data_IF_084258104469
#
_entry.id   IF_084258104469
#
_cell.length_a   1.000
_cell.length_b   1.000
_cell.length_c   1.000
_cell.angle_alpha   90.00
_cell.angle_beta   90.00
_cell.angle_gamma   90.00
#
_symmetry.space_group_name_H-M   'P 1'
#
loop_
_entity.id
_entity.type
_entity.pdbx_description
1 polymer ?
#
# COMPACT_ATOMS: atom_id res chain seq x y z
N UNK A 1 5.46 -5.04 -17.91
CA UNK A 1 6.95 -5.27 -16.87
C UNK A 1 6.71 -6.43 -15.92
N UNK A 2 7.65 -7.63 -15.93
CA UNK A 2 7.18 -9.06 -15.42
C UNK A 2 7.31 -8.64 -13.77
N UNK A 3 7.03 -8.83 -12.78
CA UNK A 3 7.11 -9.30 -11.30
C UNK A 3 7.39 -10.49 -11.40
N UNK A 4 8.56 -10.83 -10.61
CA UNK A 4 8.87 -11.84 -9.82
C UNK A 4 8.97 -11.37 -8.37
N UNK A 5 8.44 -12.81 -7.73
CA UNK A 5 8.30 -12.73 -5.87
C UNK A 5 8.69 -13.94 -5.91
N UNK A 6 9.84 -13.15 -4.88
CA UNK A 6 10.62 -14.59 -4.04
C UNK A 6 10.89 -14.72 -2.94
N UNK A 7 10.46 -15.85 -2.03
CA UNK A 7 10.18 -16.20 -0.54
C UNK A 7 11.66 -16.94 0.22
N UNK A 8 12.31 -16.05 0.29
CA UNK A 8 13.54 -16.98 1.37
C UNK A 8 12.98 -17.34 2.47
N UNK A 9 13.41 -18.76 2.61
CA UNK A 9 12.89 -19.83 3.54
C UNK A 9 14.51 -20.74 4.34
N UNK A 10 14.35 -20.21 5.57
CA UNK A 10 15.71 -20.89 6.52
C UNK A 10 14.96 -22.91 6.32
N UNK A 11 15.96 -23.04 6.48
CA UNK A 11 15.32 -24.85 7.46
C UNK A 11 14.47 -24.18 8.37
N UNK A 12 13.55 -25.15 8.55
CA UNK A 12 11.81 -24.90 9.55
C UNK A 12 12.31 -25.18 11.00
N UNK A 13 12.76 -26.26 10.96
CA UNK A 13 13.32 -26.50 12.12
C UNK A 13 14.18 -26.12 12.65
N UNK A 14 14.94 -24.97 11.91
CA UNK A 14 15.68 -24.23 12.79
C UNK A 14 15.18 -22.57 12.51
N UNK A 15 14.07 -22.51 12.49
CA UNK A 15 13.27 -20.87 12.06
C UNK A 15 12.61 -20.93 13.83
N UNK A 16 12.44 -19.48 14.25
CA UNK A 16 11.82 -19.08 15.08
C UNK A 16 12.40 -19.12 16.36
N UNK A 17 13.98 -19.78 16.92
CA UNK A 17 14.80 -20.61 17.84
C UNK A 17 14.21 -19.06 18.72
N UNK A 18 14.43 -17.40 18.51
CA UNK A 18 13.86 -16.69 19.52
C UNK A 18 12.50 -17.03 20.43
N UNK A 19 12.07 -17.40 19.68
CA UNK A 19 10.44 -17.99 20.53
C UNK A 19 10.44 -19.17 21.27
N UNK A 20 11.74 -19.69 21.66
CA UNK A 20 11.95 -20.58 22.45
C UNK A 20 11.77 -20.63 24.03
N UNK A 21 11.46 -19.32 24.62
CA UNK A 21 11.04 -18.92 25.73
C UNK A 21 9.74 -19.20 25.93
N UNK A 22 8.75 -18.95 25.34
CA UNK A 22 7.21 -18.81 25.27
C UNK A 22 6.81 -19.97 23.95
N UNK A 23 6.61 -20.55 23.45
CA UNK A 23 6.85 -21.58 22.41
C UNK A 23 7.63 -22.85 22.51
N UNK A 24 6.71 -24.21 22.34
CA UNK A 24 7.84 -25.70 22.46
C UNK A 24 8.25 -25.55 21.24
N UNK A 25 9.01 -26.85 20.93
CA UNK A 25 9.39 -27.02 19.60
C UNK A 25 8.74 -27.38 18.36
N UNK A 26 7.55 -28.07 19.09
CA UNK A 26 6.13 -28.62 18.17
C UNK A 26 5.63 -27.19 17.77
N UNK A 27 5.05 -25.97 18.42
CA UNK A 27 4.34 -25.03 18.37
C UNK A 27 5.06 -24.20 17.56
N UNK A 28 6.41 -23.84 17.83
CA UNK A 28 7.50 -22.59 16.82
C UNK A 28 7.00 -23.73 15.57
N UNK A 29 7.45 -24.77 15.45
CA UNK A 29 7.34 -26.05 13.73
C UNK A 29 6.23 -25.27 13.01
N UNK A 30 5.21 -25.67 13.92
CA UNK A 30 3.71 -25.21 13.23
C UNK A 30 3.25 -23.86 12.74
N UNK A 31 3.62 -22.64 13.81
CA UNK A 31 3.76 -21.11 13.78
C UNK A 31 4.59 -21.14 12.41
N UNK A 32 5.73 -21.76 11.99
CA UNK A 32 6.38 -21.34 10.96
C UNK A 32 5.90 -21.59 9.83
N UNK A 33 5.17 -23.05 9.96
CA UNK A 33 4.08 -23.91 8.58
C UNK A 33 3.29 -22.73 8.07
N UNK A 34 2.57 -22.20 9.56
CA UNK A 34 1.26 -21.34 9.47
C UNK A 34 1.60 -20.59 8.36
N UNK A 35 2.73 -19.53 9.01
CA UNK A 35 2.89 -18.46 8.79
C UNK A 35 4.21 -18.55 6.99
N UNK A 36 4.67 -19.68 6.47
CA UNK A 36 4.66 -19.53 5.34
C UNK A 36 3.55 -20.38 4.23
N UNK A 37 2.48 -20.75 5.21
CA UNK A 37 1.55 -21.04 3.77
C UNK A 37 0.57 -19.86 3.64
N UNK A 38 0.80 -19.15 4.83
CA UNK A 38 -0.02 -17.96 4.61
C UNK A 38 0.96 -16.78 3.28
N UNK A 39 2.48 -16.72 3.79
CA UNK A 39 3.11 -15.81 2.36
C UNK A 39 3.20 -16.58 1.00
N UNK A 40 2.57 -17.45 0.73
CA UNK A 40 2.86 -18.85 -0.52
C UNK A 40 1.62 -18.60 -0.87
N UNK A 41 0.14 -18.71 0.16
CA UNK A 41 -1.35 -18.45 -0.55
C UNK A 41 -1.19 -16.53 -1.24
N UNK A 42 -0.63 -15.76 -0.39
CA UNK A 42 -0.41 -14.35 -0.55
C UNK A 42 0.22 -14.03 -2.33
N UNK A 43 0.97 -14.84 -2.63
CA UNK A 43 1.89 -14.78 -3.31
C UNK A 43 1.03 -15.78 -4.80
N UNK A 44 0.64 -17.13 -4.26
CA UNK A 44 -0.12 -17.70 -5.44
C UNK A 44 -1.13 -16.33 -6.08
N UNK A 45 -1.73 -15.60 -5.15
CA UNK A 45 -3.25 -14.48 -5.25
C UNK A 45 -2.35 -13.66 -6.32
N UNK A 46 -1.50 -13.10 -5.83
CA UNK A 46 -0.45 -11.94 -6.49
C UNK A 46 0.03 -12.80 -8.20
N UNK A 47 0.27 -13.91 -8.07
CA UNK A 47 0.08 -14.72 -9.60
C UNK A 47 -0.70 -14.00 -10.28
N UNK A 48 -1.95 -14.31 -9.94
CA UNK A 48 -3.60 -14.74 -10.60
C UNK A 48 -3.85 -13.07 -10.60
N UNK A 49 -3.59 -12.27 -9.95
CA UNK A 49 -3.97 -11.13 -10.20
C UNK A 49 -3.02 -9.91 -10.70
N UNK A 50 -1.77 -10.22 -10.36
CA UNK A 50 -0.99 -9.47 -11.34
C UNK A 50 -0.01 -10.05 -12.38
N UNK A 51 -0.33 -10.90 -12.63
CA UNK A 51 0.55 -11.84 -13.63
C UNK A 51 2.15 -12.34 -12.99
N UNK A 52 2.47 -12.04 -11.38
CA UNK A 52 3.98 -11.83 -10.93
C UNK A 52 4.02 -13.53 -11.28
N UNK A 53 5.24 -13.76 -11.12
CA UNK A 53 5.80 -15.19 -11.25
C UNK A 53 6.15 -15.46 -10.20
N UNK A 54 6.08 -16.55 -8.81
CA UNK A 54 6.33 -17.06 -7.27
C UNK A 54 7.25 -17.76 -7.42
N UNK A 55 8.16 -17.64 -6.33
CA UNK A 55 9.02 -18.62 -6.35
C UNK A 55 9.60 -18.62 -4.88
N UNK A 56 9.74 -19.61 -3.87
CA UNK A 56 10.44 -20.19 -3.09
C UNK A 56 11.90 -20.97 -3.37
N UNK A 57 13.00 -19.74 -2.33
CA UNK A 57 14.16 -20.49 -2.30
C UNK A 57 14.93 -21.01 -1.07
N UNK A 58 15.20 -22.42 -1.05
CA UNK A 58 15.34 -22.69 0.25
C UNK A 58 16.39 -24.13 0.54
N UNK A 59 17.30 -24.25 0.73
CA UNK A 59 17.43 -25.89 1.33
C UNK A 59 16.69 -26.55 2.05
N UNK A 60 16.04 -26.36 2.17
CA UNK A 60 14.56 -27.24 3.08
C UNK A 60 13.92 -27.94 1.87
N UNK A 61 13.84 -29.28 1.46
CA UNK A 61 13.67 -30.32 0.41
C UNK A 61 11.27 -29.82 1.17
N UNK A 62 11.22 -29.45 2.25
CA UNK A 62 9.54 -29.25 2.50
C UNK A 62 9.19 -27.97 2.17
N UNK A 63 10.13 -27.13 2.01
CA UNK A 63 10.03 -25.74 2.02
C UNK A 63 9.56 -25.42 0.42
N UNK A 64 10.15 -26.54 -0.75
CA UNK A 64 10.36 -26.46 -1.71
C UNK A 64 9.17 -27.37 -2.14
N UNK A 65 8.64 -28.20 -1.63
CA UNK A 65 7.42 -29.22 -1.86
C UNK A 65 6.27 -28.40 -1.91
N UNK A 66 6.33 -27.27 -0.53
CA UNK A 66 5.57 -26.41 -0.38
C UNK A 66 5.28 -25.55 -1.18
N UNK A 67 5.97 -24.80 -2.00
CA UNK A 67 6.42 -23.85 -3.11
C UNK A 67 5.30 -24.70 -4.02
N UNK A 68 5.61 -25.72 -4.36
CA UNK A 68 4.80 -26.59 -5.83
C UNK A 68 3.91 -26.94 -5.35
N UNK A 69 3.31 -27.12 -4.46
CA UNK A 69 1.83 -27.03 -3.88
C UNK A 69 0.95 -26.21 -3.96
N UNK A 70 1.57 -25.05 -4.06
CA UNK A 70 1.02 -23.41 -4.14
C UNK A 70 0.66 -23.10 -5.74
N UNK A 71 1.81 -23.82 -7.11
CA UNK A 71 1.86 -23.49 -8.15
C UNK A 71 3.02 -22.57 -8.48
N UNK A 72 4.42 -22.41 -7.48
CA UNK A 72 5.19 -21.77 -7.01
C UNK A 72 6.80 -22.55 -7.88
N UNK A 73 7.67 -21.68 -8.20
CA UNK A 73 8.60 -22.43 -8.48
C UNK A 73 9.57 -22.66 -7.32
N UNK A 74 9.98 -23.67 -6.94
CA UNK A 74 11.19 -24.28 -6.27
C UNK A 74 12.54 -23.86 -6.44
N UNK A 75 13.04 -23.27 -5.43
CA UNK A 75 14.37 -22.89 -6.02
C UNK A 75 15.50 -23.47 -4.89
N UNK A 76 16.34 -24.30 -5.67
CA UNK A 76 17.43 -25.23 -4.53
C UNK A 76 18.46 -24.60 -4.22
N UNK A 77 18.76 -23.78 -2.99
CA UNK A 77 19.84 -23.06 -2.60
C UNK A 77 21.18 -23.84 -2.58
N UNK A 78 22.20 -22.92 -3.02
CA UNK A 78 22.98 -23.28 -3.93
C UNK A 78 24.29 -22.61 -3.01
N UNK A 79 24.14 -23.45 -1.85
CA UNK A 79 25.42 -22.44 -0.51
C UNK A 79 26.31 -23.49 -0.79
N UNK A 80 27.89 -23.02 -0.52
CA UNK A 80 29.00 -23.62 -0.13
C UNK A 80 28.99 -23.68 1.26
N UNK A 81 29.82 -24.56 1.08
CA UNK A 81 30.33 -24.57 3.06
C UNK A 81 30.68 -23.80 3.87
N UNK A 82 31.59 -22.77 2.81
CA UNK A 82 32.86 -21.71 3.39
C UNK A 82 31.10 -20.80 3.52
N UNK A 83 29.91 -20.91 3.00
CA UNK A 83 28.72 -19.48 3.31
C UNK A 83 28.21 -19.67 4.34
N UNK A 84 28.02 -21.08 4.70
CA UNK A 84 27.61 -21.54 6.13
C UNK A 84 28.24 -21.36 7.30
N UNK A 85 29.47 -21.19 6.91
CA UNK A 85 30.51 -21.09 8.31
C UNK A 85 30.88 -19.18 8.21
N UNK A 86 30.26 -18.62 7.19
CA UNK A 86 30.15 -17.33 7.45
C UNK A 86 28.72 -16.73 8.16
N UNK A 87 27.57 -17.03 8.33
CA UNK A 87 26.78 -17.06 9.50
C UNK A 87 25.82 -16.42 8.39
N UNK A 88 24.62 -16.83 8.75
CA UNK A 88 23.20 -17.01 8.80
C UNK A 88 22.97 -15.69 7.55
N UNK A 89 23.18 -14.84 7.85
CA UNK A 89 23.02 -13.34 6.92
C UNK A 89 24.03 -13.04 5.51
N UNK A 90 25.27 -14.29 5.66
CA UNK A 90 26.07 -14.37 4.29
C UNK A 90 25.31 -15.16 2.86
N UNK A 91 24.97 -16.52 4.05
CA UNK A 91 24.07 -17.17 3.14
C UNK A 91 22.39 -17.05 2.92
N UNK A 92 21.71 -16.00 3.25
CA UNK A 92 20.74 -15.08 3.15
C UNK A 92 21.02 -14.43 1.90
N UNK A 93 21.84 -13.30 1.53
CA UNK A 93 22.09 -12.69 1.21
C UNK A 93 22.95 -13.57 0.30
N UNK A 94 23.52 -14.43 -0.50
CA UNK A 94 24.03 -15.40 -1.58
C UNK A 94 22.57 -15.95 -2.44
N UNK A 95 21.80 -16.25 -1.29
CA UNK A 95 20.12 -17.09 -1.91
C UNK A 95 19.49 -16.01 -2.81
N UNK A 96 19.18 -14.49 -1.83
CA UNK A 96 19.07 -13.75 -2.78
C UNK A 96 19.36 -13.38 -3.91
N UNK A 97 20.67 -13.36 -4.04
CA UNK A 97 21.53 -13.24 -5.58
C UNK A 97 21.12 -14.22 -6.46
N UNK A 98 21.14 -15.30 -5.69
CA UNK A 98 20.31 -16.54 -7.14
C UNK A 98 19.39 -16.06 -7.50
N UNK A 99 18.56 -16.07 -6.74
CA UNK A 99 17.14 -15.39 -6.84
C UNK A 99 16.81 -14.37 -7.76
N UNK A 100 17.67 -13.60 -7.86
CA UNK A 100 17.59 -12.09 -8.38
C UNK A 100 18.53 -12.57 -10.17
N UNK A 101 19.47 -13.64 -10.18
CA UNK A 101 20.19 -14.49 -11.19
C UNK A 101 19.06 -14.73 -12.42
N UNK A 102 18.47 -15.46 -11.11
CA UNK A 102 17.24 -16.59 -11.37
C UNK A 102 16.23 -15.97 -12.20
N UNK A 103 15.65 -14.63 -11.46
CA UNK A 103 14.17 -13.70 -11.97
C UNK A 103 15.47 -13.17 -13.58
N UNK A 104 16.25 -12.67 -13.57
CA UNK A 104 16.97 -11.87 -14.63
C UNK A 104 16.95 -12.61 -15.67
N UNK A 105 17.43 -14.49 -15.58
CA UNK A 105 17.23 -15.22 -16.73
C UNK A 105 15.69 -15.98 -17.32
N UNK A 106 14.83 -15.02 -16.59
CA UNK A 106 13.28 -15.09 -16.73
C UNK A 106 12.44 -13.80 -17.16
N UNK A 107 13.61 -12.48 -17.85
CA UNK A 107 13.36 -11.78 -18.25
C UNK A 107 12.45 -11.06 -17.08
N UNK A 108 12.73 -11.09 -16.15
CA UNK A 108 12.04 -10.50 -15.23
C UNK A 108 12.75 -8.99 -14.89
N UNK A 109 11.05 -8.23 -15.21
CA UNK A 109 11.62 -6.48 -15.07
C UNK A 109 11.73 -6.04 -13.66
N UNK A 110 10.96 -6.65 -12.53
CA UNK A 110 11.14 -6.72 -11.13
C UNK A 110 11.26 -7.68 -10.30
N UNK A 111 12.18 -7.74 -9.31
CA UNK A 111 11.95 -8.25 -8.66
C UNK A 111 11.34 -8.19 -6.58
N UNK A 112 10.55 -8.87 -6.18
CA UNK A 112 10.11 -8.61 -4.89
C UNK A 112 10.41 -9.74 -4.06
N UNK A 113 11.47 -9.64 -3.15
CA UNK A 113 12.01 -10.44 -1.95
C UNK A 113 11.01 -10.12 -0.58
N UNK A 114 10.11 -11.23 -0.32
CA UNK A 114 8.93 -11.45 0.61
C UNK A 114 9.27 -12.68 1.49
N UNK A 115 9.52 -12.21 2.86
CA UNK A 115 10.18 -12.72 3.91
C UNK A 115 8.90 -13.88 4.28
N UNK A 116 8.90 -14.87 4.73
CA UNK A 116 8.13 -15.87 5.00
C UNK A 116 7.14 -15.60 6.36
N UNK A 117 8.04 -14.76 7.51
CA UNK A 117 7.16 -14.41 8.86
C UNK A 117 6.56 -13.11 8.63
N UNK A 118 5.98 -12.41 7.92
CA UNK A 118 5.25 -11.79 8.04
C UNK A 118 3.13 -11.91 8.23
N UNK A 119 2.69 -12.58 9.09
CA UNK A 119 1.91 -13.05 9.55
C UNK A 119 0.23 -12.15 8.60
N UNK A 120 0.46 -11.01 8.67
CA UNK A 120 -0.66 -9.84 8.12
C UNK A 120 -0.39 -9.49 7.07
N UNK A 121 0.69 -10.22 6.12
CA UNK A 121 0.75 -9.49 4.39
C UNK A 121 -0.44 -9.93 3.80
N UNK A 122 -1.11 -8.81 2.90
CA UNK A 122 -1.91 -9.32 2.03
C UNK A 122 -1.49 -9.42 0.46
N UNK A 123 -2.27 -9.87 -0.28
CA UNK A 123 -2.10 -9.02 -1.68
C UNK A 123 -2.22 -7.58 -1.62
N UNK A 124 -2.96 -7.03 -1.31
CA UNK A 124 -2.88 -5.36 -1.74
C UNK A 124 -1.01 -5.19 -1.46
N UNK A 125 -0.86 -5.87 -0.13
CA UNK A 125 0.39 -4.59 0.44
C UNK A 125 1.69 -5.29 -1.00
N UNK A 126 1.67 -6.56 -1.51
CA UNK A 126 2.34 -6.61 -2.92
C UNK A 126 2.11 -5.75 -4.02
N UNK A 127 0.54 -5.44 -4.27
CA UNK A 127 0.26 -4.48 -5.35
C UNK A 127 0.47 -2.97 -5.12
N UNK A 128 0.83 -2.97 -3.57
CA UNK A 128 0.74 -1.45 -3.40
C UNK A 128 2.61 -1.31 -3.61
N UNK A 129 3.67 -1.98 -2.93
CA UNK A 129 4.80 -2.47 -3.05
C UNK A 129 5.33 -2.29 -4.75
N UNK A 130 4.13 -3.14 -5.83
CA UNK A 130 4.23 -2.61 -7.25
C UNK A 130 3.87 -1.59 -7.69
N UNK A 131 2.75 -0.93 -7.54
CA UNK A 131 2.45 0.26 -7.98
C UNK A 131 3.43 1.62 -7.19
N UNK A 132 3.80 1.19 -6.28
CA UNK A 132 4.82 2.09 -5.59
C UNK A 132 6.27 1.82 -6.70
N UNK A 133 6.70 0.92 -7.32
CA UNK A 133 7.60 0.73 -8.56
C UNK A 133 7.32 1.25 -9.23
N UNK A 134 6.17 1.49 -9.95
CA UNK A 134 5.89 2.09 -11.52
C UNK A 134 5.94 3.33 -11.16
N UNK A 135 5.49 3.72 -10.12
CA UNK A 135 5.81 6.00 -9.85
C UNK A 135 7.02 6.33 -9.61
N UNK A 136 7.78 5.65 -9.41
CA UNK A 136 8.95 6.12 -9.45
C UNK A 136 9.93 6.52 -10.68
N UNK A 137 9.19 6.51 -12.09
CA UNK A 137 9.72 6.68 -13.01
C UNK A 137 11.08 6.76 -14.07
N UNK A 138 11.87 5.31 -12.70
CA UNK A 138 13.12 5.85 -13.61
C UNK A 138 13.49 3.95 -14.10
N UNK A 139 14.58 4.21 -14.81
CA UNK A 139 14.78 2.97 -15.56
C UNK A 139 15.47 1.52 -14.11
N UNK A 140 16.03 2.38 -13.19
CA UNK A 140 16.78 1.67 -11.91
C UNK A 140 15.13 2.09 -10.76
N UNK A 141 14.88 1.29 -10.22
CA UNK A 141 14.10 1.75 -8.71
C UNK A 141 14.42 0.86 -7.25
N UNK A 142 13.63 1.42 -6.57
CA UNK A 142 13.95 0.49 -5.21
C UNK A 142 12.52 0.99 -4.75
N UNK A 143 11.62 -0.42 -3.90
CA UNK A 143 10.50 0.08 -3.11
C UNK A 143 11.05 -0.83 -2.05
N UNK A 144 11.50 -0.38 -0.42
CA UNK A 144 11.37 -0.92 0.40
C UNK A 144 10.52 -0.77 1.48
N UNK A 145 10.57 -1.92 2.29
CA UNK A 145 8.91 -1.76 3.61
C UNK A 145 9.98 -1.97 4.69
N UNK A 146 10.35 -1.07 5.66
CA UNK A 146 11.16 -1.54 7.04
C UNK A 146 10.35 -2.18 7.84
N UNK A 147 10.97 -2.63 9.02
CA UNK A 147 10.31 -3.42 10.23
C UNK A 147 9.88 -2.19 11.21
N UNK A 148 8.79 -2.73 12.33
CA UNK A 148 8.05 -1.95 12.85
C UNK A 148 9.62 -0.71 13.67
N UNK A 149 10.31 -1.31 13.96
CA UNK A 149 11.45 -0.61 14.17
C UNK A 149 12.39 0.53 13.37
N UNK A 150 12.20 0.78 11.88
CA UNK A 150 12.98 1.16 10.76
C UNK A 150 14.69 1.10 11.29
N UNK A 151 14.83 -0.57 11.36
CA UNK A 151 15.80 -1.09 11.49
C UNK A 151 16.15 -2.08 10.02
N UNK A 152 15.19 -3.19 10.50
CA UNK A 152 14.93 -4.30 9.61
C UNK A 152 14.51 -3.88 8.18
N UNK A 153 14.91 -4.93 6.90
CA UNK A 153 14.10 -4.97 5.80
C UNK A 153 13.16 -5.76 6.01
N UNK A 154 11.43 -5.79 5.66
CA UNK A 154 10.28 -6.65 5.58
C UNK A 154 9.78 -6.80 4.23
N UNK A 155 10.53 -5.99 3.59
CA UNK A 155 9.82 -6.27 2.22
C UNK A 155 10.61 -5.53 1.17
N UNK A 156 11.38 -6.23 -0.06
CA UNK A 156 11.97 -5.28 -1.04
C UNK A 156 11.86 -5.11 -2.47
N UNK A 157 11.30 -4.60 -3.02
CA UNK A 157 11.74 -4.46 -4.64
C UNK A 157 12.55 -3.96 -4.81
N UNK A 158 13.09 -4.72 -6.00
CA UNK A 158 13.91 -4.28 -7.18
C UNK A 158 14.04 -4.02 -8.52
N UNK A 159 14.44 -3.13 -9.33
CA UNK A 159 14.24 -2.89 -10.78
C UNK A 159 15.55 -2.28 -10.58
N UNK A 160 16.29 -3.11 -12.18
CA UNK A 160 15.91 -4.48 -12.61
C UNK A 160 16.72 -5.29 -11.06
N UNK A 161 16.16 -6.98 -11.23
CA UNK A 161 16.34 -7.62 -10.35
C UNK A 161 18.03 -7.49 -10.25
N UNK A 162 19.22 -7.17 -10.50
CA UNK A 162 20.61 -6.88 -10.66
C UNK A 162 20.83 -5.66 -9.82
N UNK A 163 19.66 -4.55 -9.63
CA UNK A 163 19.97 -3.31 -9.42
C UNK A 163 21.09 -2.90 -7.95
N UNK A 164 20.62 -3.93 -7.46
CA UNK A 164 20.65 -3.40 -6.03
C UNK A 164 21.80 -5.11 -5.52
N UNK A 165 22.81 -4.49 -4.46
CA UNK A 165 23.76 -5.79 -4.10
C UNK A 165 22.23 -6.21 -2.53
N UNK A 166 22.43 -6.92 -2.46
CA UNK A 166 21.67 -7.58 -1.24
C UNK A 166 22.27 -7.40 0.27
N UNK A 167 21.75 -6.48 1.39
CA UNK A 167 22.62 -6.08 2.42
C UNK A 167 21.90 -6.46 3.59
N UNK A 168 20.65 -7.64 3.82
CA UNK A 168 19.87 -8.06 4.89
C UNK A 168 20.30 -8.79 6.16
N UNK A 169 20.23 -8.18 7.31
CA UNK A 169 20.64 -8.45 8.28
C UNK A 169 20.24 -7.05 9.63
N UNK A 170 21.35 -6.94 10.60
CA UNK A 170 20.98 -6.09 11.67
C UNK A 170 20.77 -4.48 10.57
N UNK A 171 20.21 -3.07 11.05
CA UNK A 171 20.31 -2.41 10.52
C UNK A 171 20.10 -2.30 8.86
N UNK A 172 19.54 -3.51 8.15
CA UNK A 172 19.63 -3.10 6.77
C UNK A 172 18.59 -2.24 5.67
N UNK A 173 17.57 -1.56 6.51
CA UNK A 173 16.74 -0.21 6.40
C UNK A 173 17.80 0.28 5.86
N UNK A 174 18.87 0.94 6.47
CA UNK A 174 19.23 1.97 6.10
C UNK A 174 20.44 1.76 5.34
N UNK A 175 21.14 0.58 5.49
CA UNK A 175 21.93 0.26 4.50
C UNK A 175 21.64 0.22 2.71
N UNK A 176 20.20 -0.62 2.53
CA UNK A 176 19.98 -0.53 1.49
C UNK A 176 19.64 1.15 0.67
N UNK A 177 18.95 2.07 1.57
CA UNK A 177 18.78 2.87 1.43
C UNK A 177 20.38 3.80 0.96
N UNK A 178 21.06 3.80 1.85
CA UNK A 178 22.45 4.38 1.49
C UNK A 178 23.01 3.74 0.21
N UNK A 179 22.89 2.37 -0.05
CA UNK A 179 23.38 1.92 -1.38
C UNK A 179 22.37 2.40 -2.45
N UNK A 180 21.07 2.68 -2.38
CA UNK A 180 20.61 3.36 -3.89
C UNK A 180 20.69 4.69 -4.07
N UNK A 181 21.06 5.58 -2.64
CA UNK A 181 21.70 7.15 -2.77
C UNK A 181 22.50 6.63 -3.53
N UNK A 182 23.75 6.11 -3.15
CA UNK A 182 25.27 5.99 -3.26
C UNK A 182 25.29 5.63 -5.10
N UNK A 183 24.41 4.84 -5.75
CA UNK A 183 23.78 4.00 -6.72
C UNK A 183 23.25 4.72 -7.75
N UNK A 184 22.39 6.05 -7.37
CA UNK A 184 21.34 7.01 -8.06
C UNK A 184 20.15 5.90 -8.57
N UNK A 185 19.67 4.96 -7.57
CA UNK A 185 18.74 4.18 -7.64
C UNK A 185 17.65 5.23 -6.90
N UNK A 186 16.57 5.53 -7.95
CA UNK A 186 15.11 5.85 -7.64
C UNK A 186 14.51 5.27 -6.41
N UNK A 187 14.05 5.63 -5.13
CA UNK A 187 13.40 4.56 -4.32
C UNK A 187 12.76 5.40 -3.33
N UNK A 188 11.70 4.76 -2.81
CA UNK A 188 9.96 4.73 -1.76
C UNK A 188 10.50 3.90 -0.94
N UNK A 189 10.10 4.35 0.10
CA UNK A 189 10.17 3.53 1.61
C UNK A 189 8.57 3.72 1.54
N UNK A 190 8.17 2.50 2.03
CA UNK A 190 6.43 1.81 1.68
C UNK A 190 6.36 1.20 3.33
N UNK A 191 5.57 2.23 4.15
CA UNK A 191 5.81 1.98 5.83
C UNK A 191 4.26 1.50 5.51
N UNK A 192 4.05 0.11 6.05
CA UNK A 192 2.66 -0.31 6.43
C UNK A 192 2.36 -1.16 7.51
N UNK A 193 1.53 -1.10 8.83
CA UNK A 193 1.61 -1.80 9.66
C UNK A 193 1.32 -3.61 9.82
N UNK A 194 1.04 -3.98 7.88
CA UNK A 194 1.07 -5.38 7.91
C UNK A 194 2.49 -6.28 7.28
N UNK A 195 3.35 -4.67 6.73
CA UNK A 195 4.56 -5.00 6.38
C UNK A 195 5.53 -5.15 7.45
N UNK A 196 5.33 -4.12 8.44
CA UNK A 196 6.24 -3.89 9.77
C UNK A 196 6.41 -4.59 10.86
N UNK A 197 5.18 -5.44 10.98
CA UNK A 197 5.02 -6.82 11.79
C UNK A 197 5.70 -8.15 11.68
N UNK A 198 6.84 -8.15 12.05
CA UNK A 198 7.71 -9.90 11.53
C UNK A 198 7.64 -10.64 12.68
N UNK A 199 6.90 -11.76 12.79
CA UNK A 199 6.97 -12.55 14.28
C UNK A 199 8.66 -13.07 14.53
N UNK A 200 9.00 -12.54 15.28
CA UNK A 200 10.47 -13.16 15.74
C UNK A 200 10.91 -13.07 16.99
N UNK A 201 10.63 -11.97 17.67
CA UNK A 201 10.42 -12.04 19.30
C UNK A 201 8.78 -12.38 20.23
N UNK A 202 9.35 -12.91 21.04
CA UNK A 202 8.50 -13.21 22.29
C UNK A 202 7.20 -11.43 21.92
N UNK A 203 7.66 -10.77 21.90
CA UNK A 203 6.61 -9.74 21.93
C UNK A 203 5.93 -9.57 20.44
N UNK A 204 6.92 -9.68 19.34
CA UNK A 204 5.69 -9.47 18.20
C UNK A 204 4.92 -10.77 18.19
N UNK A 205 5.26 -11.71 18.47
CA UNK A 205 3.98 -12.85 18.71
C UNK A 205 3.00 -12.70 19.48
N UNK A 206 3.02 -11.66 20.72
CA UNK A 206 1.86 -10.97 21.51
C UNK A 206 1.38 -10.29 20.78
N UNK A 207 2.14 -9.35 19.88
CA UNK A 207 1.34 -8.30 19.03
C UNK A 207 0.87 -8.89 17.77
N UNK A 208 0.73 -9.66 17.25
CA UNK A 208 0.08 -10.86 16.40
C UNK A 208 -1.09 -10.99 16.70
N UNK A 209 -0.76 -11.97 18.10
CA UNK A 209 -1.61 -12.68 18.82
C UNK A 209 -3.33 -11.27 19.35
N UNK A 210 -2.37 -10.37 19.65
CA UNK A 210 -3.64 -8.67 19.88
C UNK A 210 -4.22 -8.56 19.04
N UNK A 211 -3.83 -8.60 17.35
CA UNK A 211 -4.37 -8.61 16.31
C UNK A 211 -5.21 -9.61 16.63
N UNK A 212 -5.31 -10.49 15.96
CA UNK A 212 -6.12 -12.52 15.76
C UNK A 212 -7.05 -11.47 16.74
N UNK A 213 -6.90 -11.57 18.56
CA UNK A 213 -7.71 -11.59 19.25
C UNK A 213 -8.81 -10.21 19.42
N UNK A 214 -8.86 -9.23 18.37
CA UNK A 214 -9.38 -8.14 18.18
C UNK A 214 -10.01 -8.62 16.75
N UNK A 215 -9.95 -9.85 16.57
CA UNK A 215 -10.75 -10.40 15.50
C UNK A 215 -11.64 -11.72 15.43
N UNK A 216 -12.55 -11.74 16.37
CA UNK A 216 -13.60 -12.89 17.05
C UNK A 216 -15.23 -12.38 16.32
N UNK A 217 -15.14 -12.82 14.97
CA UNK A 217 -16.31 -12.73 14.51
C UNK A 217 -17.10 -11.62 14.00
N UNK A 218 -16.35 -10.54 12.94
CA UNK A 218 -17.50 -10.01 11.96
C UNK A 218 -17.00 -10.74 10.17
N UNK A 219 -17.91 -11.11 9.84
CA UNK A 219 -18.32 -11.90 8.15
C UNK A 219 -17.39 -10.62 7.46
N UNK A 220 -16.12 -11.59 6.83
CA UNK A 220 -15.52 -11.42 6.16
C UNK A 220 -16.01 -11.63 4.76
N UNK A 221 -17.34 -12.02 4.47
CA UNK A 221 -17.88 -12.24 2.89
C UNK A 221 -18.16 -11.05 2.43
N UNK A 222 -18.36 -9.79 3.27
CA UNK A 222 -19.16 -8.66 2.73
C UNK A 222 -18.24 -7.05 2.29
N UNK A 223 -16.70 -7.27 2.64
CA UNK A 223 -15.96 -6.10 2.95
C UNK A 223 -15.12 -6.07 1.43
N UNK A 224 -15.68 -6.31 0.00
CA UNK A 224 -14.99 -5.83 -1.11
C UNK A 224 -15.79 -4.63 -1.39
N UNK A 225 -15.16 -3.27 -1.56
CA UNK A 225 -15.84 -2.19 -1.48
C UNK A 225 -16.29 -1.12 -0.11
N UNK A 226 -15.72 -0.94 0.49
CA UNK A 226 -15.44 0.45 1.54
C UNK A 226 -13.76 0.99 1.54
N UNK A 227 -14.19 2.02 1.43
CA UNK A 227 -12.67 2.54 1.50
C UNK A 227 -12.80 3.27 3.02
N UNK A 228 -11.04 3.62 3.65
CA UNK A 228 -11.74 4.67 4.93
C UNK A 228 -12.85 4.86 5.26
N UNK A 229 -12.87 4.73 6.09
CA UNK A 229 -14.74 4.77 7.01
C UNK A 229 -14.76 6.52 7.90
N UNK A 230 -15.21 7.05 6.88
CA UNK A 230 -16.15 8.64 7.70
C UNK A 230 -16.78 8.24 8.00
N UNK A 231 -16.80 8.25 9.17
CA UNK A 231 -17.81 7.59 10.23
C UNK A 231 -19.13 8.95 10.01
N UNK A 232 -20.35 8.36 10.70
CA UNK A 232 -21.71 9.74 10.38
C UNK A 232 -21.16 11.12 11.21
N UNK A 233 -20.64 10.99 12.58
CA UNK A 233 -19.89 12.64 12.59
C UNK A 233 -19.15 13.44 11.30
N UNK A 234 -18.79 12.54 10.88
CA UNK A 234 -17.45 13.12 9.33
C UNK A 234 -18.49 13.53 8.66
N UNK A 235 -19.28 12.71 8.52
CA UNK A 235 -20.40 12.63 7.23
C UNK A 235 -21.11 13.72 7.19
N UNK A 236 -21.73 13.91 8.67
CA UNK A 236 -22.73 15.08 8.90
C UNK A 236 -21.98 16.43 9.08
N UNK A 237 -20.54 16.50 9.24
CA UNK A 237 -19.91 17.82 9.03
C UNK A 237 -19.91 18.10 7.68
N UNK A 238 -19.41 17.05 6.75
CA UNK A 238 -19.16 17.33 5.26
C UNK A 238 -20.20 17.51 4.43
N UNK A 239 -21.70 17.70 4.92
CA UNK A 239 -23.04 17.81 4.51
C UNK A 239 -23.44 19.66 5.16
N UNK A 240 -22.73 20.38 6.01
CA UNK A 240 -22.33 21.39 6.75
C UNK A 240 -22.32 22.63 5.65
N UNK A 241 -22.98 23.66 4.96
CA UNK A 241 -23.20 24.92 4.15
C UNK A 241 -22.00 24.96 3.95
N UNK A 242 -21.65 25.76 2.89
CA UNK A 242 -20.30 26.53 2.45
C UNK A 242 -19.00 25.96 2.42
N UNK A 243 -18.95 24.70 3.05
CA UNK A 243 -17.77 23.76 3.07
C UNK A 243 -17.09 23.69 1.56
N UNK A 244 -15.82 23.95 1.56
CA UNK A 244 -14.90 24.13 0.30
C UNK A 244 -13.85 22.79 0.26
N UNK A 245 -13.18 22.30 -0.91
CA UNK A 245 -12.56 21.28 -0.60
C UNK A 245 -11.29 21.64 -1.46
N UNK A 246 -9.98 22.09 -0.81
CA UNK A 246 -9.41 22.18 -0.91
C UNK A 246 -8.40 21.32 -1.42
N UNK A 247 -8.66 20.93 -3.37
CA UNK A 247 -7.78 20.28 -4.08
C UNK A 247 -6.45 20.01 -4.17
N UNK A 248 -5.83 19.33 -3.86
CA UNK A 248 -4.63 19.33 -4.98
C UNK A 248 -4.31 18.15 -5.66
N UNK A 249 -4.07 18.51 -6.98
CA UNK A 249 -3.50 17.75 -8.11
C UNK A 249 -2.08 17.72 -8.31
N UNK A 250 -1.52 16.58 -9.02
CA UNK A 250 -0.26 16.68 -9.20
C UNK A 250 0.11 17.06 -10.79
N UNK A 251 0.90 18.07 -11.35
CA UNK A 251 1.58 18.33 -12.40
C UNK A 251 2.35 17.31 -12.86
N UNK A 252 2.97 17.98 -14.33
CA UNK A 252 3.38 17.25 -15.32
C UNK A 252 4.99 17.46 -14.75
N UNK A 253 5.29 18.44 -14.13
CA UNK A 253 6.47 19.29 -13.30
C UNK A 253 6.55 18.91 -12.04
N UNK A 254 5.39 17.84 -11.46
CA UNK A 254 5.56 17.27 -9.93
C UNK A 254 5.36 18.17 -9.03
N UNK A 255 5.02 19.40 -9.24
CA UNK A 255 4.57 20.63 -8.70
C UNK A 255 2.84 20.34 -8.12
N UNK A 256 2.67 20.37 -6.48
CA UNK A 256 1.24 20.68 -6.31
C UNK A 256 0.32 21.44 -7.01
N UNK A 257 -0.80 21.05 -8.06
CA UNK A 257 -1.56 22.87 -7.93
C UNK A 257 -2.94 22.45 -7.02
N UNK A 258 -2.97 23.22 -6.35
CA UNK A 258 -4.38 23.21 -4.70
C UNK A 258 -5.06 24.68 -5.48
N UNK A 259 -6.74 23.38 -5.47
CA UNK A 259 -7.69 24.96 -5.91
C UNK A 259 -8.91 24.36 -5.16
N UNK A 260 -9.57 25.50 -4.72
CA UNK A 260 -10.67 24.84 -4.02
C UNK A 260 -11.94 24.73 -5.07
N UNK A 261 -12.99 23.49 -4.66
CA UNK A 261 -13.60 23.03 -5.72
C UNK A 261 -14.72 22.82 -5.12
N UNK A 262 -16.23 22.85 -5.53
CA UNK A 262 -17.18 21.90 -5.21
C UNK A 262 -17.24 20.80 -4.92
N UNK A 263 -18.37 20.28 -3.77
CA UNK A 263 -18.22 18.47 -3.61
C UNK A 263 -19.08 18.35 -3.76
N UNK A 264 -19.89 16.64 -3.34
CA UNK A 264 -20.60 16.14 -2.71
C UNK A 264 -20.06 14.47 -1.98
N UNK A 265 -20.41 14.51 -0.96
CA UNK A 265 -20.07 13.27 -0.60
C UNK A 265 -21.02 12.26 -0.36
N UNK A 266 -21.09 11.14 -1.19
CA UNK A 266 -22.40 10.21 -1.39
C UNK A 266 -21.64 8.69 -1.93
N UNK A 267 -22.38 7.38 -1.16
CA UNK A 267 -21.88 6.34 -1.81
C UNK A 267 -20.21 6.03 -1.14
N UNK A 268 -19.89 6.41 -0.20
CA UNK A 268 -18.60 6.77 0.17
C UNK A 268 -17.15 6.85 -0.99
N UNK A 269 -17.92 8.39 -1.59
CA UNK A 269 -17.08 8.92 -2.83
C UNK A 269 -17.31 10.42 -2.37
N UNK A 270 -16.28 10.67 -2.68
CA UNK A 270 -16.19 12.56 -2.99
C UNK A 270 -16.53 13.22 -4.87
N UNK A 271 -17.59 13.73 -4.95
CA UNK A 271 -17.94 13.91 -6.91
C UNK A 271 -17.56 15.39 -6.81
N UNK A 272 -16.57 16.21 -7.31
CA UNK A 272 -16.45 17.41 -7.84
C UNK A 272 -16.79 17.59 -9.42
N UNK A 273 -16.89 18.58 -9.67
CA UNK A 273 -17.40 19.07 -11.19
C UNK A 273 -16.30 20.10 -11.79
N UNK A 274 -15.43 19.93 -12.44
CA UNK A 274 -14.62 21.25 -13.16
C UNK A 274 -14.75 20.80 -14.77
N UNK A 275 -14.37 22.62 -15.38
CA UNK A 275 -14.42 22.39 -16.77
C UNK A 275 -13.06 21.28 -17.27
N UNK A 276 -13.43 20.93 -18.39
CA UNK A 276 -12.35 19.50 -18.76
C UNK A 276 -10.71 20.34 -19.35
N UNK A 277 -10.81 21.73 -19.03
CA UNK A 277 -9.19 22.14 -19.91
C UNK A 277 -8.80 22.20 -19.01
N UNK A 278 -9.39 22.54 -17.67
CA UNK A 278 -8.50 23.18 -16.72
C UNK A 278 -7.26 22.06 -15.84
N UNK A 279 -6.55 22.25 -15.25
CA UNK A 279 -5.41 22.28 -15.10
C UNK A 279 -5.53 21.08 -13.94
N UNK A 280 -6.25 21.48 -13.16
CA UNK A 280 -7.07 20.47 -12.33
C UNK A 280 -7.42 18.67 -13.34
N UNK A 281 -7.81 19.06 -13.94
CA UNK A 281 -8.97 17.93 -14.76
C UNK A 281 -7.63 17.36 -15.74
N UNK A 282 -6.85 17.76 -16.34
CA UNK A 282 -5.84 17.58 -17.33
C UNK A 282 -4.86 16.55 -16.09
N UNK A 283 -4.51 17.26 -14.73
CA UNK A 283 -3.66 16.68 -13.79
C UNK A 283 -4.57 15.09 -13.52
N UNK A 284 -5.64 14.75 -12.89
CA UNK A 284 -6.73 14.13 -12.46
C UNK A 284 -6.58 13.14 -13.88
N UNK A 285 -6.68 12.85 -14.75
CA UNK A 285 -6.56 12.16 -15.86
C UNK A 285 -5.73 11.87 -15.81
N UNK A 286 -4.30 12.76 -16.03
CA UNK A 286 -2.59 12.02 -16.07
C UNK A 286 -2.23 10.93 -14.83
N UNK A 287 -2.38 11.64 -13.42
CA UNK A 287 -2.36 11.19 -12.52
C UNK A 287 -3.66 11.33 -11.36
N UNK A 288 -4.11 10.17 -11.35
CA UNK A 288 -5.47 9.83 -10.65
C UNK A 288 -5.39 10.72 -8.57
N UNK A 289 -4.03 10.64 -8.99
CA UNK A 289 -3.61 10.64 -6.92
C UNK A 289 -3.54 11.56 -6.40
N UNK A 290 -5.26 12.28 -5.72
CA UNK A 290 -5.27 13.89 -5.41
C UNK A 290 -4.74 13.32 -3.39
N UNK A 291 -4.61 14.40 -3.37
CA UNK A 291 -4.92 14.74 -1.56
C UNK A 291 -5.86 16.17 -1.72
N UNK A 292 -6.68 15.88 -0.79
CA UNK A 292 -7.97 17.18 -0.20
C UNK A 292 -7.85 17.69 1.47
N UNK A 293 -8.06 19.08 1.61
CA UNK A 293 -8.46 19.39 2.92
C UNK A 293 -9.87 20.12 3.03
N UNK A 294 -10.94 19.73 3.90
CA UNK A 294 -12.43 20.55 3.70
C UNK A 294 -12.07 20.45 5.30
N UNK A 295 -12.28 21.79 5.63
CA UNK A 295 -12.45 22.49 6.82
C UNK A 295 -13.14 23.85 7.36
N UNK A 296 -13.93 24.41 8.18
CA UNK A 296 -14.66 25.27 8.71
C UNK A 296 -13.78 26.04 8.84
N UNK A 297 -14.26 27.66 8.97
CA UNK A 297 -13.58 28.91 8.80
C UNK A 297 -13.88 29.36 10.75
N UNK A 298 -15.15 28.81 10.48
CA UNK A 298 -15.82 28.69 12.26
C UNK A 298 -14.82 28.31 13.20
N UNK A 299 -14.87 28.70 14.73
CA UNK A 299 -14.22 28.34 15.53
C UNK A 299 -15.07 27.20 16.74
N UNK A 300 -15.09 26.13 17.02
CA UNK A 300 -13.74 25.29 16.97
C UNK A 300 -13.43 24.99 15.93
N UNK A 301 -12.21 24.84 15.37
CA UNK A 301 -12.18 25.04 13.34
C UNK A 301 -12.14 23.36 13.72
N UNK A 302 -12.48 22.52 12.46
CA UNK A 302 -13.29 21.32 12.11
C UNK A 302 -12.71 21.18 11.18
N UNK A 303 -11.95 19.67 10.37
CA UNK A 303 -11.57 19.64 9.20
C UNK A 303 -11.56 18.22 9.13
N UNK A 304 -11.30 17.89 7.91
CA UNK A 304 -11.32 16.37 7.54
C UNK A 304 -9.88 16.79 5.82
N UNK A 305 -9.02 16.25 6.09
CA UNK A 305 -8.17 15.75 5.47
C UNK A 305 -7.92 14.62 4.95
N UNK A 306 -7.77 14.36 3.37
CA UNK A 306 -7.67 13.08 3.25
C UNK A 306 -6.94 12.88 1.78
N UNK A 307 -6.32 11.60 1.48
CA UNK A 307 -5.55 11.02 0.21
C UNK A 307 -6.74 10.27 -0.19
N UNK A 308 -6.72 10.31 -2.11
CA UNK A 308 -7.85 9.28 -2.59
C UNK A 308 -6.93 9.26 -4.14
N UNK A 309 -8.20 8.73 -5.16
CA UNK A 309 -7.82 8.43 -6.55
C UNK A 309 -9.06 8.99 -7.47
N UNK A 310 -8.63 10.02 -8.15
CA UNK A 310 -9.94 10.56 -9.06
C UNK A 310 -9.76 9.65 -10.38
N UNK A 311 -10.96 9.01 -10.00
CA UNK A 311 -12.02 8.43 -11.33
C UNK A 311 -12.87 9.51 -12.35
N UNK A 312 -12.86 9.49 -13.40
CA UNK A 312 -13.86 10.37 -14.37
C UNK A 312 -15.26 9.84 -14.62
N UNK A 313 -15.66 10.36 -13.98
CA UNK A 313 -17.63 9.30 -14.21
C UNK A 313 -17.75 9.42 -15.17
N UNK A 314 -18.10 11.27 -16.11
CA UNK A 314 -19.00 11.84 -16.80
C UNK A 314 -18.31 12.58 -17.69
N UNK A 315 -18.69 12.94 -18.90
CA UNK A 315 -18.12 13.79 -19.54
C UNK A 315 -18.84 14.47 -20.73
N UNK A 316 -18.64 15.94 -20.93
CA UNK A 316 -19.64 17.01 -21.72
C UNK A 316 -21.30 16.63 -21.11
N UNK A 317 -22.17 16.29 -22.14
CA UNK A 317 -23.32 16.43 -21.59
C UNK A 317 -23.91 15.13 -20.51
N UNK A 318 -23.20 14.40 -20.96
CA UNK A 318 -23.40 12.98 -19.75
C UNK A 318 -22.98 13.46 -18.04
N UNK A 319 -22.38 14.31 -18.13
CA UNK A 319 -21.95 15.13 -16.95
C UNK A 319 -23.20 16.55 -16.32
N UNK A 320 -23.82 16.75 -16.71
CA UNK A 320 -24.73 17.96 -16.85
C UNK A 320 -25.85 17.30 -15.11
N UNK A 321 -26.35 16.20 -14.89
CA UNK A 321 -27.47 15.65 -14.06
C UNK A 321 -26.41 15.73 -12.74
N UNK A 322 -25.11 15.50 -12.81
CA UNK A 322 -23.86 15.23 -11.43
C UNK A 322 -23.51 16.45 -11.45
N UNK A 323 -23.83 17.13 -12.25
CA UNK A 323 -23.43 18.68 -11.98
C UNK A 323 -23.98 19.56 -11.38
N UNK A 324 -25.33 19.35 -11.83
CA UNK A 324 -26.81 20.05 -11.24
C UNK A 324 -26.77 19.66 -9.93
N UNK A 325 -26.45 18.21 -9.74
CA UNK A 325 -26.40 17.90 -8.07
C UNK A 325 -25.62 17.68 -7.19
N UNK A 326 -24.04 18.18 -7.82
CA UNK A 326 -23.41 18.98 -7.03
C UNK A 326 -23.44 20.76 -6.96
N UNK A 327 -23.96 21.34 -7.84
CA UNK A 327 -24.33 22.92 -7.80
C UNK A 327 -25.21 23.27 -6.79
N UNK A 328 -27.00 22.57 -6.77
CA UNK A 328 -27.52 22.34 -5.44
C UNK A 328 -27.29 22.55 -4.43
N UNK A 329 -26.05 21.52 -3.96
CA UNK A 329 -25.80 22.38 -2.26
C UNK A 329 -24.95 23.41 -2.29
N UNK A 330 -24.59 23.96 -3.34
CA UNK A 330 -23.90 25.68 -3.06
C UNK A 330 -24.61 27.04 -3.38
N UNK A 331 -25.68 26.91 -4.42
CA UNK A 331 -26.37 27.96 -5.21
C UNK A 331 -27.87 27.64 -4.66
N UNK A 332 -28.53 28.37 -4.11
CA UNK A 332 -30.12 28.69 -4.29
C UNK A 332 -31.07 28.52 -5.29
N UNK A 333 -32.08 27.38 -5.37
CA UNK A 333 -33.07 26.68 -6.23
C UNK A 333 -33.29 27.74 -7.23
N UNK A 334 -33.28 28.84 -6.79
CA UNK A 334 -33.56 29.80 -7.94
C UNK A 334 -33.07 30.28 -8.82
N UNK A 335 -31.42 30.36 -8.26
CA UNK A 335 -30.24 30.40 -9.59
C UNK A 335 -29.70 28.92 -9.75
N UNK A 336 -29.91 27.83 -9.69
CA UNK A 336 -29.36 26.28 -10.03
C UNK A 336 -29.76 26.33 -11.66
N UNK A 337 -30.21 26.46 -12.06
CA UNK A 337 -30.82 26.34 -13.61
C UNK A 337 -29.98 27.18 -14.59
N UNK A 338 -29.62 28.70 -14.27
CA UNK A 338 -29.08 29.22 -15.04
C UNK A 338 -27.61 29.29 -14.36
N UNK A 339 -26.85 28.97 -13.03
CA UNK A 339 -25.68 28.31 -12.12
C UNK A 339 -25.18 27.09 -13.85
N UNK A 340 -25.99 26.03 -13.74
CA UNK A 340 -25.45 24.71 -14.29
C UNK A 340 -25.65 24.86 -15.86
N UNK A 341 -26.47 26.30 -16.26
CA UNK A 341 -26.24 26.16 -17.60
C UNK A 341 -24.94 26.95 -17.88
N UNK A 342 -24.32 28.08 -17.11
CA UNK A 342 -23.01 28.76 -17.35
C UNK A 342 -22.36 27.63 -17.16
N UNK A 343 -21.86 27.07 -16.30
CA UNK A 343 -20.89 26.21 -16.08
C UNK A 343 -20.71 25.03 -16.96
N UNK A 344 -21.70 24.56 -17.88
CA UNK A 344 -21.88 23.71 -19.06
C UNK A 344 -21.52 24.45 -20.34
N UNK A 345 -21.48 25.88 -20.73
CA UNK A 345 -20.80 26.69 -21.66
C UNK A 345 -19.55 26.23 -22.67
N UNK A 346 -18.82 25.60 -21.69
CA UNK A 346 -17.71 24.56 -22.18
C UNK A 346 -17.63 23.10 -21.41
N UNK A 347 -17.11 21.95 -22.35
CA UNK A 347 -17.10 21.14 -22.08
C UNK A 347 -16.88 20.47 -20.45
N UNK A 348 -17.76 19.77 -19.74
CA UNK A 348 -17.48 19.32 -18.76
C UNK A 348 -17.17 18.42 -18.15
N UNK A 349 -16.33 17.87 -16.79
CA UNK A 349 -15.99 16.51 -16.53
C UNK A 349 -16.16 16.76 -15.26
N UNK A 350 -16.86 15.37 -14.11
CA UNK A 350 -17.41 14.57 -13.31
C UNK A 350 -16.38 13.95 -12.90
N UNK A 351 -15.46 13.95 -11.71
CA UNK A 351 -14.86 12.98 -11.34
C UNK A 351 -15.36 12.39 -9.70
N UNK A 352 -15.57 11.07 -9.61
CA UNK A 352 -15.31 10.75 -8.41
C UNK A 352 -13.78 10.28 -7.31
N UNK A 353 -13.91 10.72 -6.28
CA UNK A 353 -12.59 10.57 -5.52
C UNK A 353 -12.84 9.61 -4.38
N UNK A 354 -12.23 8.59 -4.67
CA UNK A 354 -12.46 7.66 -3.47
C UNK A 354 -11.66 7.89 -2.90
N UNK A 355 -11.71 7.98 -1.33
CA UNK A 355 -10.66 8.38 -0.11
C UNK A 355 -10.37 7.46 -0.18
N UNK A 356 -8.44 7.20 0.76
CA UNK A 356 -8.19 5.99 0.77
C UNK A 356 -7.13 6.04 2.32
N UNK A 357 -6.60 7.28 2.59
CA UNK A 357 -6.61 7.77 4.18
C UNK A 357 -7.13 8.98 4.40
N UNK A 358 -8.05 9.12 5.27
CA UNK A 358 -9.11 10.06 6.27
C UNK A 358 -8.44 10.61 7.65
N UNK A 359 -8.25 11.70 7.76
CA UNK A 359 -8.25 12.30 9.47
C UNK A 359 -8.19 13.68 9.93
N UNK A 360 -8.98 13.45 10.48
CA UNK A 360 -9.95 14.41 11.49
C UNK A 360 -8.82 15.56 12.28
N UNK A 361 -9.22 16.83 11.88
CA UNK A 361 -8.49 17.59 12.42
C UNK A 361 -9.63 19.05 13.39
N UNK A 362 -8.92 18.81 14.41
CA UNK A 362 -9.82 19.72 15.60
C UNK A 362 -10.62 18.95 16.10
N UNK A 363 -11.45 19.09 17.26
CA UNK A 363 -12.00 19.11 18.31
C UNK A 363 -13.57 18.52 18.16
N UNK A 364 -14.24 17.57 17.69
CA UNK A 364 -15.44 16.80 16.99
C UNK A 364 -16.54 16.70 18.37
N UNK A 365 -16.17 16.99 19.21
CA UNK A 365 -17.05 16.40 20.56
C UNK A 365 -18.33 15.69 20.56
N UNK A 366 -18.21 14.38 21.71
CA UNK A 366 -18.39 15.16 22.91
C UNK A 366 -17.90 14.43 23.98
N UNK A 367 -16.49 13.25 23.74
CA UNK A 367 -15.64 12.47 24.38
C UNK A 367 -14.11 13.37 25.03
N UNK A 368 -13.65 13.95 24.28
CA UNK A 368 -12.51 14.96 24.76
C UNK A 368 -12.76 16.33 25.73
N UNK A 369 -13.71 16.48 26.57
CA UNK A 369 -13.87 17.45 27.53
C UNK A 369 -13.42 16.65 28.92
N UNK A 370 -12.78 15.27 29.25
CA UNK A 370 -12.44 15.54 30.92
C UNK A 370 -10.92 14.58 30.44
N UNK A 371 -10.23 15.62 30.34
CA UNK A 371 -8.83 15.79 30.65
C UNK A 371 -8.12 17.22 31.02
N UNK A 372 -8.52 17.74 31.75
CA UNK A 372 -8.08 19.33 32.31
C UNK A 372 -6.99 18.47 33.61
#
# INVERSE_FOLDING_TARGET
>A
MTLHIVVPVKRLSEAKRRLSPVLGAEDRLALTWSLLRHALAVVQEAQQTLGAQGAVISADPAALEAAHEFGLTGLVEEATEDLHAAGPEATLNAALEQAARWASRHNAGALLILPADLPLVTPADINALWQASQQLYATRAMVIAPDGHNSGTNALLVRPPVALQFEFGPDSFHRHCQQAQRLGIAYHVQRSPRLGLDVDLPADLAQFLAVEQADPQDDVTQNVARGPQIDAAAEAFLDQPGLLMRLGTVGRDGFPHVTPVWYIYEAGAFLITTAADRVKARNMLHNPRVGFAIDSDQRPYRGLTATGTARLLAEGEASRELTRRIAARYVPAARLDSMVDSLMQAPRVVFAIDPRHVTRMGSWGEEEALSG
#
